data_IF_627609680662
#
_entry.id   IF_627609680662
#
_cell.length_a   1.000
_cell.length_b   1.000
_cell.length_c   1.000
_cell.angle_alpha   90.00
_cell.angle_beta   90.00
_cell.angle_gamma   90.00
#
_symmetry.space_group_name_H-M   'P 1'
#
loop_
_entity.id
_entity.type
_entity.pdbx_description
1 polymer ?
#
# COMPACT_ATOMS: atom_id res chain seq x y z
N UNK A 1 20.13 23.60 -1.32
CA UNK A 1 20.90 22.81 -2.25
C UNK A 1 19.99 22.77 -3.75
N UNK A 2 18.87 24.20 -3.70
CA UNK A 2 17.73 24.20 -4.87
C UNK A 2 17.44 22.65 -5.54
N UNK A 3 16.87 21.85 -4.63
CA UNK A 3 16.28 20.69 -4.35
C UNK A 3 17.11 19.81 -5.54
N UNK A 4 18.67 19.59 -5.40
CA UNK A 4 19.38 18.98 -6.35
C UNK A 4 19.07 17.52 -5.79
N UNK A 5 19.15 17.09 -4.65
CA UNK A 5 18.75 15.61 -4.21
C UNK A 5 17.84 14.93 -5.24
N UNK A 6 16.40 15.91 -4.35
CA UNK A 6 14.93 15.77 -5.26
C UNK A 6 15.06 15.06 -6.89
N UNK A 7 15.55 16.23 -7.53
CA UNK A 7 16.02 15.98 -8.69
C UNK A 7 16.56 15.19 -9.72
N UNK A 8 17.90 14.79 -8.45
CA UNK A 8 18.61 13.70 -8.99
C UNK A 8 17.78 12.70 -8.84
N UNK A 9 16.96 12.39 -7.39
CA UNK A 9 16.42 10.60 -7.23
C UNK A 9 15.07 10.74 -8.38
N UNK A 10 14.51 12.03 -8.71
CA UNK A 10 13.35 12.14 -9.68
C UNK A 10 14.26 11.60 -11.07
N UNK A 11 15.06 11.98 -11.34
CA UNK A 11 15.66 12.04 -12.57
C UNK A 11 16.38 10.02 -12.99
N UNK A 12 16.45 9.81 -11.78
CA UNK A 12 17.33 8.30 -11.40
C UNK A 12 15.58 7.45 -11.00
N UNK A 13 14.55 7.80 -10.68
CA UNK A 13 13.27 6.92 -10.74
C UNK A 13 13.02 6.54 -12.61
N UNK A 14 13.03 7.97 -13.23
CA UNK A 14 12.72 7.67 -14.69
C UNK A 14 13.33 6.81 -15.40
N UNK A 15 14.78 6.53 -14.84
CA UNK A 15 15.27 5.55 -15.41
C UNK A 15 15.27 3.92 -14.87
N UNK A 16 14.54 3.74 -14.08
CA UNK A 16 14.38 2.65 -13.28
C UNK A 16 13.29 1.53 -14.51
N UNK A 17 14.00 -0.04 -14.44
CA UNK A 17 13.32 -0.86 -15.25
C UNK A 17 11.98 -0.77 -15.25
N UNK A 18 11.12 -0.39 -14.12
CA UNK A 18 9.64 -0.19 -13.87
C UNK A 18 9.10 0.84 -14.87
N UNK A 19 9.60 2.33 -14.67
CA UNK A 19 9.49 3.24 -15.35
C UNK A 19 9.45 2.94 -17.00
N UNK A 20 10.44 2.67 -17.23
CA UNK A 20 10.78 1.98 -18.94
C UNK A 20 10.09 1.02 -19.50
N UNK A 21 10.01 0.01 -18.65
CA UNK A 21 8.82 -1.11 -19.51
C UNK A 21 7.65 -0.79 -20.01
N UNK A 22 7.27 -1.36 -21.11
CA UNK A 22 6.09 -0.84 -21.53
C UNK A 22 4.54 -1.64 -21.09
N UNK A 23 3.68 -1.39 -21.40
CA UNK A 23 2.42 -2.08 -20.54
C UNK A 23 2.62 -3.01 -21.43
N UNK A 24 1.80 -4.64 -21.01
CA UNK A 24 1.46 -5.98 -21.37
C UNK A 24 0.34 -5.55 -22.23
N UNK A 25 0.02 -6.28 -22.87
CA UNK A 25 -1.46 -6.29 -23.80
C UNK A 25 -2.24 -7.58 -23.54
N UNK A 26 -1.32 -8.39 -22.28
CA UNK A 26 -2.18 -9.33 -21.57
C UNK A 26 -3.35 -8.75 -20.72
N UNK A 27 -4.32 -9.32 -20.97
CA UNK A 27 -5.70 -9.07 -19.81
C UNK A 27 -4.93 -10.03 -18.68
N UNK A 28 -4.99 -9.38 -17.97
CA UNK A 28 -5.05 -9.38 -16.42
C UNK A 28 -6.44 -9.90 -15.44
N UNK A 29 -6.88 -10.97 -15.20
CA UNK A 29 -8.26 -10.72 -14.66
C UNK A 29 -8.35 -9.68 -12.91
N UNK A 30 -9.26 -9.58 -12.39
CA UNK A 30 -9.31 -9.22 -10.91
C UNK A 30 -8.63 -10.22 -9.89
N UNK A 31 -8.83 -11.46 -10.00
CA UNK A 31 -8.67 -12.21 -9.23
C UNK A 31 -7.12 -12.96 -9.36
N UNK A 32 -6.23 -12.59 -10.10
CA UNK A 32 -4.86 -12.74 -10.71
C UNK A 32 -4.22 -11.99 -10.12
N UNK A 33 -4.57 -10.33 -9.70
CA UNK A 33 -4.00 -9.67 -8.83
C UNK A 33 -3.80 -9.99 -7.70
N UNK A 34 -4.68 -10.86 -6.96
CA UNK A 34 -4.64 -11.37 -5.69
C UNK A 34 -3.82 -12.48 -5.66
N UNK A 35 -3.68 -13.14 -6.39
CA UNK A 35 -3.32 -14.71 -6.56
C UNK A 35 -1.81 -14.39 -6.80
N UNK A 36 -1.60 -13.47 -7.46
CA UNK A 36 0.13 -13.83 -7.90
C UNK A 36 0.57 -12.70 -7.19
N UNK A 37 -0.05 -11.39 -6.20
CA UNK A 37 0.30 -10.63 -5.38
C UNK A 37 0.40 -10.45 -3.90
N UNK A 38 0.54 -11.42 -3.77
CA UNK A 38 0.38 -11.74 -2.16
C UNK A 38 1.49 -10.82 -1.03
N UNK A 39 2.72 -10.39 -1.64
CA UNK A 39 3.67 -9.87 -1.64
C UNK A 39 3.25 -8.32 -1.51
N UNK A 40 2.21 -7.86 -2.48
CA UNK A 40 1.68 -6.58 -2.34
C UNK A 40 0.73 -6.59 -1.58
N UNK A 41 -0.10 -7.26 -1.25
CA UNK A 41 -1.10 -7.25 -0.35
C UNK A 41 -0.44 -7.20 0.80
N UNK A 42 0.41 -7.94 1.52
CA UNK A 42 0.95 -7.88 3.22
C UNK A 42 1.72 -6.84 3.25
N UNK A 43 2.29 -5.91 1.96
CA UNK A 43 3.30 -4.57 1.95
C UNK A 43 1.70 -3.17 2.59
N UNK A 44 0.79 -3.22 1.36
CA UNK A 44 -0.12 -2.60 1.82
C UNK A 44 -0.60 -2.52 3.41
N UNK A 45 -0.72 -3.65 3.61
CA UNK A 45 -1.51 -4.39 4.96
C UNK A 45 -0.62 -3.16 6.27
N UNK A 46 1.06 -4.46 6.20
CA UNK A 46 1.43 -3.87 6.95
C UNK A 46 1.91 -2.60 7.14
N UNK A 47 2.16 -1.63 6.13
CA UNK A 47 2.66 -0.70 6.29
C UNK A 47 1.19 0.42 6.39
N UNK A 48 -0.12 0.18 6.26
CA UNK A 48 -0.80 0.63 6.67
C UNK A 48 -0.98 0.89 8.13
N UNK A 49 -0.94 -0.32 8.60
CA UNK A 49 -1.50 -0.61 10.19
C UNK A 49 0.22 -0.01 10.99
N UNK A 50 1.28 -0.13 10.60
CA UNK A 50 2.39 0.26 11.20
C UNK A 50 2.54 2.15 11.08
N UNK A 51 1.75 2.75 9.60
CA UNK A 51 2.12 4.18 9.92
C UNK A 51 0.49 4.38 10.56
N UNK A 52 -0.35 3.62 10.91
CA UNK A 52 -1.61 3.61 11.31
C UNK A 52 -1.44 3.64 12.99
N UNK A 53 -0.44 3.02 13.71
CA UNK A 53 0.13 2.53 15.22
C UNK A 53 1.15 3.96 15.34
N UNK A 54 1.68 3.98 14.67
CA UNK A 54 3.53 4.65 15.44
C UNK A 54 2.55 6.42 15.35
N UNK A 55 1.42 6.88 14.38
CA UNK A 55 0.70 8.13 14.45
C UNK A 55 -0.11 7.89 15.74
N UNK A 56 -1.03 6.87 15.80
CA UNK A 56 -1.67 7.05 17.28
C UNK A 56 -0.76 7.04 18.43
N UNK A 57 0.60 6.37 18.42
CA UNK A 57 1.36 6.26 19.73
C UNK A 57 2.18 7.60 19.67
N UNK A 58 2.25 8.25 18.61
CA UNK A 58 2.92 9.95 19.00
C UNK A 58 1.68 10.54 19.20
N UNK A 59 0.47 10.28 19.73
CA UNK A 59 -0.28 11.12 20.36
C UNK A 59 -1.39 11.54 19.31
N UNK A 60 -1.29 10.78 18.23
CA UNK A 60 -2.56 11.48 17.01
C UNK A 60 -3.74 11.07 16.97
N UNK A 61 -4.79 11.72 17.06
CA UNK A 61 -6.13 11.26 17.52
C UNK A 61 -6.49 10.09 16.31
N UNK A 62 -7.26 8.95 16.49
CA UNK A 62 -7.42 7.85 15.70
C UNK A 62 -7.91 7.70 14.59
N UNK A 63 -8.94 8.64 14.63
CA UNK A 63 -9.68 9.38 13.13
C UNK A 63 -8.81 10.21 12.24
N UNK A 64 -8.07 10.80 12.68
CA UNK A 64 -7.02 11.73 11.90
C UNK A 64 -6.13 10.64 11.87
N UNK A 65 -5.11 9.37 12.22
CA UNK A 65 -4.62 8.94 11.76
C UNK A 65 -5.15 7.95 10.66
N UNK A 66 -6.33 7.11 10.80
CA UNK A 66 -7.36 6.92 9.86
C UNK A 66 -7.10 7.31 8.45
N UNK A 67 -7.34 9.17 8.31
CA UNK A 67 -7.71 9.39 7.30
C UNK A 67 -6.37 9.32 6.65
N UNK A 68 -5.48 9.94 7.39
CA UNK A 68 -3.68 10.09 6.96
C UNK A 68 -2.73 9.16 6.29
N UNK A 69 -3.74 7.70 6.52
CA UNK A 69 -3.09 6.16 6.26
C UNK A 69 -4.01 5.54 5.31
N UNK A 70 -5.11 4.64 5.68
CA UNK A 70 -6.23 4.10 5.25
C UNK A 70 -6.69 4.72 3.97
N UNK A 71 -7.38 5.61 4.60
CA UNK A 71 -8.51 6.34 3.31
C UNK A 71 -7.89 6.61 2.60
N UNK A 72 -6.80 7.02 2.47
CA UNK A 72 -5.42 8.34 1.45
C UNK A 72 -5.32 6.73 0.13
N UNK A 73 -4.62 6.05 0.69
CA UNK A 73 -3.72 4.40 0.27
C UNK A 73 -4.86 4.17 -1.38
N UNK A 74 -6.66 4.78 -2.10
CA UNK A 74 -6.64 3.85 -2.71
C UNK A 74 -6.47 5.02 -3.99
N UNK A 75 -6.11 6.25 -3.47
CA UNK A 75 -6.46 7.52 -4.15
C UNK A 75 -4.69 7.66 -4.70
N UNK A 76 -3.67 6.95 -3.66
CA UNK A 76 -2.01 7.36 -4.80
C UNK A 76 -1.95 6.13 -5.27
N UNK A 77 -3.04 4.92 -4.61
CA UNK A 77 -2.89 3.51 -6.12
C UNK A 77 -3.45 3.95 -7.01
N UNK A 78 -4.67 4.67 -7.32
CA UNK A 78 -5.04 5.37 -8.33
C UNK A 78 -3.83 6.31 -9.41
N UNK A 79 -2.83 7.25 -8.90
CA UNK A 79 -2.12 7.41 -9.90
C UNK A 79 -0.97 6.95 -10.29
N UNK A 80 -0.75 5.64 -9.38
CA UNK A 80 -0.08 4.46 -9.83
C UNK A 80 -0.31 3.78 -11.04
N UNK A 81 -2.01 3.65 -10.83
CA UNK A 81 -2.42 2.58 -12.04
C UNK A 81 -2.57 3.61 -13.25
N UNK A 82 -2.60 4.81 -13.29
CA UNK A 82 -2.65 5.32 -14.31
C UNK A 82 -1.03 6.02 -14.78
N UNK A 83 -0.12 6.23 -14.32
CA UNK A 83 0.94 6.56 -15.16
C UNK A 83 2.07 6.39 -14.26
N UNK A 84 1.78 5.27 -13.68
CA UNK A 84 3.17 4.77 -12.90
C UNK A 84 3.96 5.89 -11.39
N UNK A 85 4.53 5.29 -11.05
CA UNK A 85 5.67 6.29 -10.14
C UNK A 85 5.84 7.92 -10.66
N UNK A 86 6.34 7.71 -11.98
CA UNK A 86 6.48 9.08 -12.13
C UNK A 86 4.75 10.29 -11.87
N UNK A 87 3.89 9.74 -11.95
CA UNK A 87 2.33 10.80 -12.11
C UNK A 87 2.35 10.51 -10.40
N UNK A 88 2.52 9.45 -9.16
CA UNK A 88 2.69 9.58 -8.07
C UNK A 88 3.62 11.14 -8.08
N UNK A 89 4.70 10.92 -7.97
CA UNK A 89 5.43 11.84 -7.61
C UNK A 89 5.23 12.91 -8.22
N UNK A 90 4.60 13.11 -8.94
CA UNK A 90 4.16 14.57 -10.04
C UNK A 90 3.03 15.03 -9.57
N UNK A 91 1.44 14.52 -8.69
CA UNK A 91 0.45 14.68 -7.94
C UNK A 91 0.94 14.89 -6.99
N UNK A 92 1.84 14.25 -5.87
CA UNK A 92 2.10 14.83 -4.18
C UNK A 92 3.02 16.12 -4.39
N UNK A 93 2.86 16.79 -3.06
CA UNK A 93 3.68 17.48 -3.28
C UNK A 93 5.15 17.53 -2.90
N UNK A 94 6.05 18.24 -2.96
CA UNK A 94 7.78 18.27 -3.45
C UNK A 94 8.15 17.68 -2.10
N UNK A 95 7.39 18.36 -0.73
CA UNK A 95 7.68 17.32 0.38
C UNK A 95 7.41 15.99 0.46
N UNK A 96 6.39 15.67 0.31
CA UNK A 96 5.92 14.36 0.22
C UNK A 96 6.62 12.78 -0.66
N UNK A 97 7.06 13.87 -1.92
CA UNK A 97 8.50 13.14 -2.58
C UNK A 97 9.52 13.12 -2.15
N UNK A 98 10.13 14.05 -1.74
CA UNK A 98 11.21 13.83 -0.84
C UNK A 98 11.06 13.40 0.48
N UNK A 99 9.90 13.00 1.10
CA UNK A 99 9.36 12.27 2.17
C UNK A 99 9.50 10.33 1.77
N UNK A 100 9.24 10.34 0.54
CA UNK A 100 8.55 8.97 -0.08
C UNK A 100 10.17 8.39 -0.53
N UNK A 101 11.19 9.28 -0.92
CA UNK A 101 12.26 9.00 -1.35
C UNK A 101 13.79 8.46 0.02
N UNK A 102 13.24 9.49 1.01
CA UNK A 102 14.11 9.14 2.06
C UNK A 102 13.51 7.68 2.97
N UNK A 103 11.95 7.31 2.79
CA UNK A 103 12.38 6.82 3.44
C UNK A 103 12.50 4.98 2.34
N UNK A 104 12.42 5.11 0.76
CA UNK A 104 12.16 4.15 0.12
C UNK A 104 13.93 3.81 0.03
N UNK A 105 14.94 5.01 0.28
CA UNK A 105 16.44 4.48 0.45
C UNK A 105 16.78 3.40 2.08
N UNK A 106 16.02 3.91 2.76
CA UNK A 106 16.49 3.29 3.77
C UNK A 106 15.28 1.94 4.25
N UNK A 107 14.12 1.91 3.50
CA UNK A 107 13.34 0.89 3.77
C UNK A 107 14.19 -0.30 2.72
N UNK A 108 14.22 0.09 1.44
CA UNK A 108 14.33 -1.48 0.64
C UNK A 108 15.42 -2.08 0.86
N UNK A 109 16.78 -1.40 1.44
CA UNK A 109 18.03 -1.92 2.35
C UNK A 109 18.04 -2.70 2.66
N UNK A 110 16.86 -2.30 4.15
CA UNK A 110 16.39 -3.07 5.67
C UNK A 110 15.49 -4.29 5.12
N UNK A 111 14.65 -3.85 4.01
CA UNK A 111 13.83 -5.67 3.89
C UNK A 111 14.22 -6.36 3.02
N UNK A 112 15.86 -6.05 1.97
CA UNK A 112 15.80 -6.94 1.00
C UNK A 112 16.30 -8.32 1.67
N UNK A 113 17.11 -8.42 2.00
CA UNK A 113 17.43 -10.12 2.03
C UNK A 113 16.21 -10.62 2.74
N UNK A 114 15.19 -10.00 3.29
CA UNK A 114 14.19 -10.89 3.57
C UNK A 114 13.32 -11.25 2.71
N UNK A 115 12.69 -10.26 1.57
CA UNK A 115 12.04 -9.90 0.50
C UNK A 115 12.94 -10.97 -0.53
N UNK A 116 14.34 -10.99 -0.66
CA UNK A 116 14.93 -12.14 -1.84
C UNK A 116 14.82 -13.54 -0.78
N UNK A 117 14.77 -13.75 0.18
CA UNK A 117 14.58 -14.77 0.71
C UNK A 117 12.66 -15.50 0.77
N UNK A 118 12.04 -14.97 0.22
CA UNK A 118 10.49 -15.38 0.37
C UNK A 118 10.73 -16.54 -0.82
N UNK A 119 9.40 -17.39 -0.41
CA UNK A 119 9.13 -18.06 -1.93
C UNK A 119 9.28 -17.65 -2.89
N UNK A 120 9.23 -18.11 -4.42
CA UNK A 120 8.98 -17.41 -5.64
C UNK A 120 7.25 -17.72 -5.46
N UNK A 121 6.55 -18.08 -5.19
CA UNK A 121 5.22 -17.93 -5.28
C UNK A 121 4.38 -16.88 -4.60
N UNK A 122 5.33 -16.39 -3.87
CA UNK A 122 4.74 -15.22 -3.09
C UNK A 122 4.86 -14.20 -3.53
N UNK A 123 5.29 -13.79 -4.91
CA UNK A 123 4.85 -12.66 -5.54
C UNK A 123 5.27 -13.40 -7.48
N UNK A 124 4.11 -12.79 -8.03
CA UNK A 124 4.62 -13.39 -9.29
C UNK A 124 3.54 -14.64 -9.94
N UNK A 125 3.80 -15.51 -8.88
CA UNK A 125 2.84 -16.88 -9.06
C UNK A 125 1.46 -17.38 -7.97
N UNK A 126 0.75 -17.75 -9.06
CA UNK A 126 -0.54 -18.23 -8.16
C UNK A 126 -0.29 -18.81 -6.58
N UNK A 127 -0.60 -18.10 -5.25
CA UNK A 127 -0.37 -18.66 -4.39
C UNK A 127 -1.36 -19.77 -3.69
N UNK A 128 -1.57 -20.58 -3.70
CA UNK A 128 -2.21 -21.56 -2.78
C UNK A 128 -3.43 -22.11 -3.61
N UNK A 129 -3.18 -22.49 -5.32
CA UNK A 129 -3.62 -23.38 -5.61
C UNK A 129 -4.36 -24.53 -5.98
N UNK A 130 -3.18 -25.03 -4.96
CA UNK A 130 -3.87 -26.21 -4.57
C UNK A 130 -5.08 -26.20 -3.47
N UNK A 131 -6.24 -27.22 -3.19
CA UNK A 131 -6.72 -27.36 -1.96
C UNK A 131 -5.66 -28.15 -0.98
N UNK A 132 -5.63 -26.84 -0.14
CA UNK A 132 -4.74 -27.25 1.08
C UNK A 132 -6.13 -26.75 2.08
N UNK A 133 -6.28 -27.76 3.09
CA UNK A 133 -6.75 -27.42 4.33
C UNK A 133 -6.40 -26.71 5.13
N UNK A 134 -6.90 -25.28 5.53
CA UNK A 134 -5.96 -24.53 6.27
C UNK A 134 -7.04 -24.93 7.80
N UNK A 135 -6.38 -24.77 8.70
CA UNK A 135 -7.21 -25.09 10.38
C UNK A 135 -8.13 -24.10 10.38
N UNK A 136 -9.66 -24.79 10.41
CA UNK A 136 -10.43 -23.11 10.63
C UNK A 136 -10.43 -23.01 12.18
N UNK A 137 -9.83 -23.45 12.74
CA UNK A 137 -9.73 -22.40 13.86
C UNK A 137 -8.08 -21.72 13.98
N UNK A 138 -7.39 -21.59 13.18
CA UNK A 138 -6.13 -20.77 13.06
C UNK A 138 -7.15 -19.58 12.38
N UNK A 139 -8.10 -19.97 11.01
CA UNK A 139 -8.47 -19.18 10.22
C UNK A 139 -9.40 -18.03 11.05
N UNK A 140 -10.10 -18.54 11.99
CA UNK A 140 -11.27 -17.86 12.90
C UNK A 140 -10.15 -16.57 13.48
N UNK A 141 -9.22 -17.16 14.13
CA UNK A 141 -8.35 -16.46 14.96
C UNK A 141 -7.59 -15.57 14.01
N UNK A 142 -7.24 -15.58 12.70
CA UNK A 142 -6.22 -15.26 12.21
C UNK A 142 -8.23 -13.67 11.47
N UNK A 143 -8.66 -13.78 11.32
CA UNK A 143 -9.86 -13.23 10.54
C UNK A 143 -10.65 -12.31 11.98
N UNK A 144 -10.53 -12.82 13.04
CA UNK A 144 -10.87 -11.87 14.03
C UNK A 144 -9.46 -11.09 14.33
N UNK A 145 -8.40 -11.24 14.74
CA UNK A 145 -7.49 -10.78 15.02
C UNK A 145 -7.22 -9.78 13.78
N UNK A 146 -7.63 -9.58 12.32
CA UNK A 146 -7.57 -8.50 11.75
C UNK A 146 -8.58 -7.43 12.15
N UNK A 147 -10.11 -8.34 12.10
CA UNK A 147 -10.98 -7.22 12.11
C UNK A 147 -11.13 -6.13 13.59
N UNK A 148 -10.42 -7.07 13.89
CA UNK A 148 -10.14 -6.15 15.85
C UNK A 148 -8.91 -5.38 15.75
N UNK A 149 -8.03 -5.01 14.30
CA UNK A 149 -6.99 -3.96 14.32
C UNK A 149 -7.55 -2.83 14.44
N UNK A 150 -7.30 -1.44 15.33
CA UNK A 150 -7.69 -0.15 15.81
C UNK A 150 -8.17 0.53 14.40
N UNK A 151 -7.13 0.53 13.71
CA UNK A 151 -7.29 1.25 12.07
C UNK A 151 -9.02 0.21 11.73
N UNK A 152 -9.09 -1.02 11.77
CA UNK A 152 -10.49 -1.49 10.78
C UNK A 152 -11.65 -0.86 11.89
N UNK A 153 -11.59 -1.04 13.01
CA UNK A 153 -12.80 -0.55 14.07
C UNK A 153 -12.71 0.98 13.81
N UNK A 154 -12.01 1.73 13.66
CA UNK A 154 -12.30 2.73 13.31
C UNK A 154 -12.64 3.58 12.20
N UNK A 155 -12.30 3.07 10.88
CA UNK A 155 -12.47 3.13 9.95
C UNK A 155 -13.58 2.49 9.20
N UNK A 156 -14.36 1.36 9.65
CA UNK A 156 -15.32 1.02 9.82
C UNK A 156 -16.85 1.50 10.19
N UNK A 157 -16.50 2.54 11.59
CA UNK A 157 -17.59 3.53 11.89
C UNK A 157 -17.49 4.94 10.38
N UNK A 158 -15.74 5.21 10.58
CA UNK A 158 -16.20 6.76 9.57
C UNK A 158 -16.40 5.97 8.65
N UNK A 159 -16.41 5.05 7.83
CA UNK A 159 -16.94 4.81 5.99
C UNK A 159 -18.66 4.27 6.29
N UNK A 160 -18.73 4.08 7.42
CA UNK A 160 -20.50 3.76 7.58
C UNK A 160 -20.94 5.65 7.88
N UNK A 161 -20.44 6.76 8.37
CA UNK A 161 -20.41 8.15 8.38
C UNK A 161 -20.68 8.17 6.76
N UNK A 162 -19.46 8.26 6.49
CA UNK A 162 -18.96 8.85 5.29
C UNK A 162 -20.47 8.51 3.90
N UNK A 163 -21.36 6.75 3.86
CA UNK A 163 -21.93 6.48 3.22
C UNK A 163 -23.32 7.33 4.02
N UNK A 164 -23.30 7.30 4.98
CA UNK A 164 -24.97 7.99 5.21
C UNK A 164 -24.87 9.52 5.28
N UNK A 165 -23.45 10.30 5.04
CA UNK A 165 -24.00 11.43 4.45
C UNK A 165 -25.18 11.62 3.33
N UNK A 166 -25.81 12.52 3.24
CA UNK A 166 -26.90 12.80 2.66
C UNK A 166 -26.39 14.27 1.67
N UNK A 167 -26.41 14.19 0.40
CA UNK A 167 -26.60 15.35 0.13
C UNK A 167 -27.71 16.15 0.24
N UNK A 168 -26.97 17.18 0.75
CA UNK A 168 -28.08 18.41 1.53
C UNK A 168 -28.81 19.09 0.35
N UNK A 169 -28.09 19.09 -1.20
CA UNK A 169 -28.80 19.86 -2.24
C UNK A 169 -28.35 19.27 -3.18
N UNK A 170 -29.64 19.41 -4.37
CA UNK A 170 -29.66 18.97 -5.22
C UNK A 170 -30.27 20.12 -5.83
#
# INVERSE_FOLDING_TARGET
NDDKELLEWRAATGETAFEKTEASEEEISEQEYFDKGVLMVAMVKSGVELAFETMVEAGIIAESAYYESLHETPLIANTIARKKLFEMNRIISDTAEYGCYLFDHSCKPLIKDYVNGLDKDFIGHAYGTEETGVDNLELIAVNDALRQHPVEIVGAKLRKAMTAMKRIHE
#
